data_IF_035753000727
#
_entry.id   IF_035753000727
#
_cell.length_a   1.000
_cell.length_b   1.000
_cell.length_c   1.000
_cell.angle_alpha   90.00
_cell.angle_beta   90.00
_cell.angle_gamma   90.00
#
_symmetry.space_group_name_H-M   'P 1'
#
loop_
_entity.id
_entity.type
_entity.pdbx_description
1 polymer ?
#
# COMPACT_ATOMS: atom_id res chain seq x y z
N UNK A 1 17.77 5.75 -16.83
CA UNK A 1 18.62 4.69 -15.60
C UNK A 1 18.23 3.57 -15.73
N UNK A 2 19.07 2.86 -16.03
CA UNK A 2 18.76 1.06 -16.12
C UNK A 2 18.18 0.65 -14.94
N UNK A 3 18.43 1.18 -13.53
CA UNK A 3 18.18 0.85 -12.35
C UNK A 3 16.60 1.16 -11.72
N UNK A 4 16.09 2.27 -12.35
CA UNK A 4 14.91 2.29 -12.11
C UNK A 4 13.71 1.52 -13.06
N UNK A 5 14.16 1.19 -14.55
CA UNK A 5 13.74 0.47 -15.05
C UNK A 5 13.51 -1.04 -14.22
N UNK A 6 14.47 -1.62 -13.46
CA UNK A 6 14.80 -2.43 -12.62
C UNK A 6 13.88 -2.53 -11.55
N UNK A 7 13.11 -1.40 -11.06
CA UNK A 7 12.79 -1.34 -9.79
C UNK A 7 11.11 -2.11 -9.76
N UNK A 8 11.05 -2.92 -9.09
CA UNK A 8 9.63 -3.22 -8.80
C UNK A 8 8.47 -2.90 -8.99
N UNK A 9 7.41 -3.20 -9.31
CA UNK A 9 6.32 -2.80 -9.69
C UNK A 9 5.68 -2.80 -8.18
N UNK A 10 5.81 -4.05 -7.69
CA UNK A 10 5.08 -5.11 -6.56
C UNK A 10 6.18 -5.47 -5.70
N UNK A 11 6.08 -5.31 -4.30
CA UNK A 11 6.81 -5.86 -3.67
C UNK A 11 5.97 -7.01 -2.53
N UNK A 12 6.48 -7.85 -2.22
CA UNK A 12 5.65 -9.01 -1.35
C UNK A 12 6.98 -8.95 0.28
N UNK A 13 5.95 -8.69 1.54
CA UNK A 13 6.95 -8.94 2.31
C UNK A 13 5.95 -10.03 3.21
N UNK A 14 6.72 -11.16 3.50
CA UNK A 14 5.90 -11.98 4.71
C UNK A 14 6.20 -11.72 6.11
N UNK A 15 5.24 -11.62 6.40
CA UNK A 15 5.34 -11.09 8.13
C UNK A 15 4.53 -12.19 9.35
N UNK A 16 4.83 -11.84 10.78
CA UNK A 16 3.96 -12.48 11.75
C UNK A 16 2.99 -12.49 11.55
N UNK A 17 2.06 -11.54 11.07
CA UNK A 17 0.73 -11.09 10.69
C UNK A 17 -0.14 -11.40 8.91
N UNK A 18 1.03 -12.32 8.54
CA UNK A 18 0.79 -13.02 7.22
C UNK A 18 1.74 -12.18 5.80
N UNK A 19 1.54 -12.41 4.97
CA UNK A 19 1.80 -11.78 3.39
C UNK A 19 1.57 -10.78 3.13
N UNK A 20 2.43 -9.59 3.09
CA UNK A 20 2.12 -8.03 2.78
C UNK A 20 2.50 -7.69 1.46
N UNK A 21 1.50 -6.99 0.59
CA UNK A 21 2.15 -6.72 -0.62
C UNK A 21 1.92 -4.97 -0.59
N UNK A 22 2.93 -4.63 -1.04
CA UNK A 22 3.33 -2.78 -1.25
C UNK A 22 2.85 -2.93 -2.75
N UNK A 23 2.30 -1.75 -3.50
CA UNK A 23 2.39 -1.15 -4.83
C UNK A 23 2.12 0.45 -4.50
N UNK A 24 2.58 0.66 -5.48
CA UNK A 24 2.59 2.56 -5.37
C UNK A 24 1.05 3.15 -5.62
N UNK A 25 -0.09 2.27 -6.27
CA UNK A 25 -1.52 3.05 -6.23
C UNK A 25 -2.29 2.16 -5.68
N UNK A 26 -2.46 0.91 -6.47
CA UNK A 26 -3.63 0.54 -6.25
C UNK A 26 -3.38 -1.12 -7.16
N UNK A 27 -4.14 -1.96 -7.07
CA UNK A 27 -4.42 -3.32 -7.63
C UNK A 27 -5.07 -3.59 -8.53
N UNK A 28 -5.25 -3.81 -9.85
CA UNK A 28 -6.36 -4.29 -10.72
C UNK A 28 -6.89 -5.16 -10.33
N UNK A 29 -6.59 -6.27 -9.65
CA UNK A 29 -7.51 -7.17 -9.47
C UNK A 29 -7.54 -7.47 -8.16
N UNK A 30 -8.85 -8.13 -7.82
CA UNK A 30 -8.87 -8.48 -6.15
C UNK A 30 -8.58 -9.21 -5.88
N UNK A 31 -7.47 -10.53 -6.86
CA UNK A 31 -6.72 -11.07 -6.39
C UNK A 31 -4.99 -11.76 -6.34
N UNK A 32 -4.22 -10.98 -5.05
CA UNK A 32 -2.84 -10.85 -5.29
C UNK A 32 -2.30 -11.96 -6.16
N UNK A 33 -2.51 -13.21 -6.42
CA UNK A 33 -2.09 -14.33 -7.39
C UNK A 33 -2.61 -14.23 -8.60
N UNK A 34 -3.12 -13.34 -8.85
CA UNK A 34 -3.50 -12.82 -10.54
C UNK A 34 -3.00 -11.83 -10.57
N UNK A 35 -2.31 -11.14 -9.55
CA UNK A 35 -1.61 -9.50 -10.53
C UNK A 35 -0.06 -10.27 -10.04
N UNK A 36 0.31 -10.95 -9.42
CA UNK A 36 1.41 -11.54 -8.93
C UNK A 36 1.69 -12.47 -10.51
N UNK A 37 0.94 -13.18 -11.05
CA UNK A 37 1.19 -13.93 -12.24
C UNK A 37 1.18 -13.17 -13.27
N UNK A 38 0.20 -11.72 -13.71
CA UNK A 38 0.46 -10.84 -14.43
C UNK A 38 1.74 -10.51 -14.44
N UNK A 39 2.28 -9.78 -13.92
CA UNK A 39 3.20 -9.07 -14.01
C UNK A 39 4.86 -9.99 -13.78
N UNK A 40 4.92 -11.38 -13.53
CA UNK A 40 5.93 -12.20 -13.63
C UNK A 40 5.92 -12.72 -15.50
N UNK A 41 4.63 -12.83 -16.03
CA UNK A 41 4.05 -13.41 -16.75
C UNK A 41 4.55 -12.21 -18.47
N UNK A 42 3.62 -11.36 -18.57
CA UNK A 42 3.24 -10.25 -19.23
C UNK A 42 3.26 -9.14 -18.59
N UNK A 43 4.34 -8.15 -18.85
CA UNK A 43 4.35 -6.65 -18.93
C UNK A 43 3.33 -5.93 -19.44
N UNK A 44 1.88 -6.22 -19.00
CA UNK A 44 1.16 -5.46 -19.77
C UNK A 44 1.33 -3.98 -19.21
N UNK A 45 1.30 -2.69 -20.32
CA UNK A 45 1.26 -1.23 -19.80
C UNK A 45 -0.18 -0.76 -18.56
N UNK A 46 -0.78 -1.62 -19.34
CA UNK A 46 -2.31 -1.01 -18.57
C UNK A 46 -2.43 -1.80 -17.01
N UNK A 47 -1.73 -2.74 -16.38
CA UNK A 47 -1.37 -3.40 -15.44
C UNK A 47 -1.12 -2.44 -14.47
N UNK A 48 0.41 -1.89 -15.30
CA UNK A 48 1.31 -1.28 -14.42
C UNK A 48 0.94 0.19 -14.00
N UNK A 49 0.02 0.61 -15.39
CA UNK A 49 -0.61 2.17 -14.89
C UNK A 49 -1.42 1.80 -13.68
N UNK A 50 -2.10 0.79 -13.55
CA UNK A 50 -3.45 1.09 -12.18
C UNK A 50 -2.46 0.59 -11.34
N UNK A 51 -1.79 -0.39 -11.21
CA UNK A 51 -0.03 -0.03 -9.50
C UNK A 51 0.24 1.22 -9.83
N UNK A 52 0.67 1.82 -10.12
CA UNK A 52 1.17 2.98 -10.57
C UNK A 52 0.42 4.69 -10.25
N UNK A 53 -0.30 4.83 -10.73
CA UNK A 53 -1.10 5.56 -10.81
C UNK A 53 -2.65 5.77 -10.65
N UNK A 54 -3.50 4.31 -10.62
CA UNK A 54 -4.64 4.42 -9.89
C UNK A 54 -5.44 5.09 -8.83
N UNK A 55 -6.20 6.03 -8.74
CA UNK A 55 -6.97 6.44 -7.75
C UNK A 55 -8.43 6.18 -7.23
N UNK A 56 -9.04 5.19 -8.30
CA UNK A 56 -10.11 4.67 -8.36
C UNK A 56 -10.66 3.95 -6.64
N UNK A 57 -9.79 3.38 -6.45
CA UNK A 57 -10.31 2.46 -4.88
C UNK A 57 -10.88 3.97 -3.75
N UNK A 58 -9.60 5.00 -4.40
CA UNK A 58 -10.44 6.09 -2.91
C UNK A 58 -11.36 6.89 -3.53
N UNK A 59 -11.72 6.57 -4.87
CA UNK A 59 -12.52 8.14 -5.33
C UNK A 59 -13.98 7.05 -4.94
N UNK A 60 -14.31 6.13 -5.17
CA UNK A 60 -15.31 5.18 -5.37
C UNK A 60 -15.53 4.51 -3.95
N UNK A 61 -14.49 4.29 -3.03
CA UNK A 61 -14.71 4.22 -1.60
C UNK A 61 -14.65 2.58 -1.84
N UNK A 62 -13.77 1.74 -2.57
CA UNK A 62 -14.28 0.59 -2.40
C UNK A 62 -13.43 -0.23 -1.62
N UNK A 63 -14.42 -0.99 -1.18
CA UNK A 63 -14.04 -1.72 0.41
C UNK A 63 -13.97 -3.41 0.00
N UNK A 64 -13.82 -3.83 -0.84
CA UNK A 64 -13.49 -5.11 -1.84
C UNK A 64 -11.85 -5.82 -0.94
N UNK A 65 -11.67 -6.94 -0.48
CA UNK A 65 -10.42 -6.91 -0.27
C UNK A 65 -9.93 -7.31 -1.52
N UNK A 66 -8.17 -7.23 -1.45
CA UNK A 66 -7.57 -7.96 -2.01
C UNK A 66 -6.63 -9.50 -1.53
N UNK A 67 -7.66 -10.53 -2.13
CA UNK A 67 -7.77 -11.87 -1.80
C UNK A 67 -6.29 -12.34 -1.83
N UNK A 68 -5.57 -13.27 -1.16
CA UNK A 68 -4.01 -13.91 -1.10
C UNK A 68 -3.11 -13.39 -0.11
N UNK A 69 -3.37 -11.86 0.61
CA UNK A 69 -2.74 -10.94 1.53
C UNK A 69 -3.49 -10.71 2.62
N UNK A 70 -2.56 -10.67 3.70
CA UNK A 70 -3.12 -9.97 5.00
C UNK A 70 -3.15 -8.66 4.65
N UNK A 71 -2.33 -8.00 4.11
CA UNK A 71 -2.86 -6.60 3.61
C UNK A 71 -2.18 -6.09 2.68
N UNK A 72 -2.59 -4.77 2.10
CA UNK A 72 -2.14 -4.17 0.74
C UNK A 72 -1.52 -2.87 1.61
N UNK A 73 -0.61 -2.58 1.07
CA UNK A 73 0.10 -1.01 1.59
C UNK A 73 0.01 -0.47 0.14
N UNK A 74 -0.60 1.18 0.24
CA UNK A 74 -0.43 1.72 -1.32
C UNK A 74 -0.33 3.14 -0.44
N UNK A 75 0.47 4.18 -1.86
CA UNK A 75 0.22 5.57 -1.41
C UNK A 75 -0.11 6.30 -2.68
N UNK A 76 0.52 7.20 -3.07
CA UNK A 76 0.20 7.79 -4.42
C UNK A 76 -0.35 8.94 -4.54
N UNK A 77 -1.86 8.73 -3.95
CA UNK A 77 -2.82 9.74 -3.36
C UNK A 77 -2.66 10.25 -2.26
N UNK A 78 -2.61 11.21 -1.71
CA UNK A 78 -2.90 11.79 -0.73
C UNK A 78 -3.77 11.92 0.62
N UNK A 79 -4.16 11.20 1.63
CA UNK A 79 -4.91 11.13 2.31
C UNK A 79 -4.98 12.15 3.78
N UNK A 80 -5.48 12.48 4.44
CA UNK A 80 -5.88 13.30 5.67
C UNK A 80 -4.99 12.13 6.52
N UNK A 81 -5.78 11.19 6.80
CA UNK A 81 -4.80 10.14 7.80
C UNK A 81 -5.22 8.90 6.90
N UNK A 82 -4.29 8.05 7.40
CA UNK A 82 -4.49 6.78 7.12
C UNK A 82 -5.76 6.09 7.28
N UNK A 83 -5.87 5.31 5.77
CA UNK A 83 -7.34 4.83 5.81
C UNK A 83 -7.33 3.07 5.15
N UNK A 84 -8.16 2.30 5.82
CA UNK A 84 -8.32 1.18 5.59
C UNK A 84 -9.58 0.90 4.61
N UNK A 85 -8.89 0.62 3.41
CA UNK A 85 -10.82 0.15 2.30
C UNK A 85 -10.69 -1.45 2.53
N UNK A 86 -11.34 -2.40 2.82
CA UNK A 86 -11.14 -3.89 2.71
C UNK A 86 -9.60 -4.51 3.49
N UNK A 87 -8.76 -4.52 2.78
CA UNK A 87 -7.56 -4.90 3.72
C UNK A 87 -6.53 -3.94 3.05
N UNK A 88 -7.10 -3.06 2.01
CA UNK A 88 -6.14 -2.12 1.36
C UNK A 88 -5.78 -0.55 2.42
N UNK A 89 -4.51 -0.43 2.77
CA UNK A 89 -4.08 0.38 3.49
C UNK A 89 -3.42 1.91 2.63
N UNK A 90 -3.92 2.97 2.84
CA UNK A 90 -3.33 3.86 2.05
C UNK A 90 -2.68 4.73 3.01
N UNK A 91 -1.15 5.05 2.97
CA UNK A 91 -0.15 5.87 3.92
C UNK A 91 0.14 6.71 3.47
N UNK A 92 -0.72 7.62 2.54
CA UNK A 92 0.40 8.37 2.05
C UNK A 92 -0.54 10.02 2.56
N UNK A 93 0.20 10.44 3.71
CA UNK A 93 -0.49 11.66 4.04
C UNK A 93 -0.24 13.05 3.75
N UNK A 94 0.38 12.69 2.61
CA UNK A 94 1.13 14.11 2.15
C UNK A 94 2.74 14.42 2.69
N UNK A 95 2.85 13.84 3.19
CA UNK A 95 4.54 14.41 4.20
C UNK A 95 5.27 15.12 3.38
N UNK A 96 4.96 15.37 2.21
CA UNK A 96 5.97 16.15 1.46
C UNK A 96 5.40 17.41 1.13
N UNK A 97 3.88 17.87 1.47
CA UNK A 97 3.78 18.90 1.65
C UNK A 97 3.63 19.81 3.03
N UNK A 98 2.83 18.56 4.34
CA UNK A 98 3.32 18.74 5.20
C UNK A 98 3.73 18.67 6.55
N UNK A 99 4.62 17.96 6.32
CA UNK A 99 5.56 17.48 7.22
C UNK A 99 5.29 16.59 7.93
N UNK A 100 4.18 16.01 7.68
CA UNK A 100 3.54 14.80 8.85
C UNK A 100 3.54 13.54 7.90
N UNK A 101 4.37 12.72 7.97
CA UNK A 101 4.50 11.42 7.89
C UNK A 101 3.72 10.11 8.57
N UNK A 102 3.14 9.53 7.71
CA UNK A 102 2.71 7.77 8.35
C UNK A 102 3.87 6.74 8.20
N UNK A 103 4.05 6.30 9.19
CA UNK A 103 5.09 4.99 9.36
C UNK A 103 3.94 3.79 9.92
N UNK A 104 4.27 2.44 9.38
CA UNK A 104 3.58 1.19 9.42
C UNK A 104 4.42 -0.04 9.91
N UNK A 105 4.67 -0.19 11.16
CA UNK A 105 5.29 -1.80 11.11
C UNK A 105 4.17 -2.75 10.90
N UNK A 106 5.29 -3.56 9.94
CA UNK A 106 4.64 -4.52 8.76
C UNK A 106 4.37 -5.67 9.53
N UNK A 107 5.20 -5.64 10.76
CA UNK A 107 5.19 -6.85 11.29
C UNK A 107 3.71 -6.95 12.46
N UNK A 108 3.14 -6.23 12.88
CA UNK A 108 2.16 -5.74 13.49
C UNK A 108 0.80 -4.89 12.90
N UNK A 109 1.38 -4.22 11.71
CA UNK A 109 0.20 -3.41 11.00
C UNK A 109 -0.34 -2.40 12.13
N UNK A 110 0.90 -1.72 12.88
CA UNK A 110 0.11 -1.20 13.49
C UNK A 110 1.38 0.19 12.82
N UNK A 111 0.40 1.61 13.11
CA UNK A 111 0.89 3.01 13.02
C UNK A 111 1.93 3.12 13.73
N UNK A 112 2.87 3.82 13.40
CA UNK A 112 4.20 4.89 14.28
C UNK A 112 4.09 6.61 13.66
N UNK A 113 3.58 6.79 14.91
CA UNK A 113 3.19 8.13 14.82
C UNK A 113 5.14 9.24 15.20
N UNK A 114 5.84 9.09 14.49
CA UNK A 114 6.89 9.89 14.88
C UNK A 114 6.76 11.46 14.82
N UNK A 115 6.59 12.21 16.16
CA UNK A 115 6.69 13.47 15.91
C UNK A 115 8.08 13.83 16.66
N UNK A 116 8.33 15.43 15.97
CA UNK A 116 9.46 15.67 16.35
C UNK A 116 9.73 15.98 17.80
N UNK A 117 11.08 15.06 18.81
CA UNK A 117 11.04 15.39 20.26
C UNK A 117 10.19 14.23 20.94
N UNK A 118 9.30 13.69 20.52
CA UNK A 118 8.06 12.26 21.20
C UNK A 118 8.54 11.40 21.05
N UNK A 119 8.79 10.03 21.57
CA UNK A 119 9.41 8.98 21.69
C UNK A 119 8.16 8.06 20.45
N UNK A 120 8.64 7.64 19.11
CA UNK A 120 7.62 6.32 18.55
C UNK A 120 7.03 5.80 19.48
N UNK A 121 6.01 5.66 19.47
CA UNK A 121 5.31 4.38 20.36
C UNK A 121 4.22 4.10 19.04
N UNK A 122 4.30 2.50 18.25
CA UNK A 122 3.90 1.83 17.45
C UNK A 122 1.98 2.04 18.38
N UNK A 123 1.26 2.66 17.09
CA UNK A 123 -0.30 2.39 17.42
C UNK A 123 -0.94 1.15 16.81
N UNK A 124 -2.16 0.95 17.98
CA UNK A 124 -3.01 -0.49 17.07
C UNK A 124 -3.86 0.49 15.78
N UNK A 125 -3.74 -0.41 14.72
CA UNK A 125 -4.72 -0.23 13.91
C UNK A 125 -5.84 0.03 13.76
N UNK A 126 -7.15 0.55 13.84
CA UNK A 126 -8.29 0.96 14.42
C UNK A 126 -9.00 -0.56 13.44
N UNK A 127 -9.61 -1.31 14.18
CA UNK A 127 -10.55 -2.13 13.20
C UNK A 127 -11.07 -1.37 11.90
N UNK A 128 -11.52 -2.29 10.72
CA UNK A 128 -12.17 -1.72 9.69
C UNK A 128 -13.50 -1.74 9.61
#
# INVERSE_FOLDING_TARGET
>A
MERFEQLPIAIEVESAAGLVGLLHADSPYADWTVLRTWLELDDDPQVREVCQWSRRRLKVGDTEPVQGLRALLVGHTPVLEAKLLGNVWHLDTGGWASGHFTLMDMRTLQLVSPRPGETTVPQPIAPA
#
